data_IF_028772227971
#
_entry.id   IF_028772227971
#
_cell.length_a   1.000
_cell.length_b   1.000
_cell.length_c   1.000
_cell.angle_alpha   90.00
_cell.angle_beta   90.00
_cell.angle_gamma   90.00
#
_symmetry.space_group_name_H-M   'P 1'
#
loop_
_entity.id
_entity.type
_entity.pdbx_description
1 polymer ?
2 polymer ?
3 water ?
#
# COMPACT_ATOMS: atom_id res chain seq x y z
N UNK A 1 7.00 -25.16 15.95
CA UNK A 1 6.79 -23.73 16.23
C UNK A 1 5.47 -23.49 16.93
N UNK A 2 5.32 -22.33 17.55
CA UNK A 2 4.03 -21.98 18.13
C UNK A 2 3.19 -21.24 17.09
N UNK A 3 2.01 -21.77 16.82
CA UNK A 3 1.11 -21.10 15.88
C UNK A 3 0.26 -20.09 16.62
N UNK A 4 0.13 -18.90 16.04
CA UNK A 4 -0.78 -17.89 16.56
C UNK A 4 -1.95 -17.76 15.60
N UNK A 5 -3.17 -17.92 16.10
CA UNK A 5 -4.38 -17.86 15.26
C UNK A 5 -5.27 -16.71 15.66
N UNK A 6 -5.53 -15.79 14.73
CA UNK A 6 -6.36 -14.63 15.06
C UNK A 6 -7.76 -14.77 14.49
N UNK A 7 -8.72 -14.22 15.22
CA UNK A 7 -10.13 -14.20 14.81
C UNK A 7 -10.74 -12.86 15.21
N UNK A 8 -11.63 -12.30 14.38
CA UNK A 8 -11.99 -12.75 13.03
C UNK A 8 -10.90 -12.37 12.04
N UNK A 9 -10.97 -12.81 10.79
CA UNK A 9 -9.97 -12.39 9.82
C UNK A 9 -10.18 -10.93 9.46
N UNK A 10 -11.42 -10.48 9.53
CA UNK A 10 -11.73 -9.08 9.29
C UNK A 10 -12.99 -8.71 10.05
N UNK A 11 -13.13 -7.43 10.38
CA UNK A 11 -14.36 -6.98 10.99
C UNK A 11 -14.61 -5.55 10.60
N UNK A 12 -15.88 -5.17 10.65
CA UNK A 12 -16.31 -3.84 10.32
C UNK A 12 -17.08 -3.29 11.51
N UNK A 13 -16.77 -2.06 11.93
CA UNK A 13 -17.43 -1.44 13.08
C UNK A 13 -17.51 0.08 12.92
N UNK A 14 -18.47 0.70 13.58
CA UNK A 14 -18.70 2.13 13.44
C UNK A 14 -17.78 2.92 14.37
N UNK A 15 -17.53 4.17 14.01
CA UNK A 15 -16.79 5.09 14.85
C UNK A 15 -17.46 5.13 16.23
N UNK A 16 -16.66 5.05 17.28
CA UNK A 16 -17.21 5.02 18.63
C UNK A 16 -17.53 3.63 19.18
N UNK A 17 -17.55 2.61 18.32
CA UNK A 17 -17.82 1.25 18.78
C UNK A 17 -16.66 0.71 19.63
N UNK A 18 -16.96 -0.15 20.59
CA UNK A 18 -15.93 -0.91 21.29
C UNK A 18 -15.71 -2.23 20.56
N UNK A 19 -14.46 -2.51 20.23
CA UNK A 19 -14.11 -3.60 19.34
C UNK A 19 -13.09 -4.53 19.97
N UNK A 20 -13.33 -5.83 19.93
CA UNK A 20 -12.36 -6.78 20.49
C UNK A 20 -11.97 -7.85 19.45
N UNK A 21 -10.68 -8.08 19.30
CA UNK A 21 -10.19 -9.14 18.44
C UNK A 21 -9.37 -10.13 19.24
N UNK A 22 -9.32 -11.37 18.77
CA UNK A 22 -8.73 -12.43 19.58
C UNK A 22 -7.53 -13.08 18.90
N UNK A 23 -6.72 -13.70 19.72
CA UNK A 23 -5.49 -14.33 19.26
C UNK A 23 -5.30 -15.58 20.10
N UNK A 24 -5.19 -16.74 19.46
CA UNK A 24 -5.00 -17.97 20.20
C UNK A 24 -3.64 -18.59 19.89
N UNK A 25 -2.91 -18.93 20.95
CA UNK A 25 -1.61 -19.58 20.80
C UNK A 25 -1.77 -21.08 20.91
N UNK A 26 -1.01 -21.82 20.10
CA UNK A 26 -1.14 -23.28 20.06
C UNK A 26 -0.50 -23.94 21.29
N UNK A 27 0.31 -23.17 22.00
CA UNK A 27 0.96 -23.62 23.25
C UNK A 27 0.97 -22.48 24.24
N UNK A 28 1.09 -22.79 25.53
CA UNK A 28 1.22 -21.79 26.58
C UNK A 28 2.36 -20.84 26.25
N UNK A 29 2.09 -19.54 26.20
CA UNK A 29 3.16 -18.56 25.98
C UNK A 29 3.25 -17.52 27.11
N UNK A 30 2.66 -17.85 28.27
CA UNK A 30 2.68 -16.96 29.43
C UNK A 30 1.94 -15.68 29.09
N UNK A 31 2.58 -14.54 29.30
CA UNK A 31 2.05 -13.28 28.77
C UNK A 31 3.01 -12.70 27.74
N UNK A 32 3.84 -13.55 27.15
CA UNK A 32 4.84 -13.08 26.20
C UNK A 32 4.25 -12.88 24.81
N UNK A 33 3.37 -11.88 24.72
CA UNK A 33 2.62 -11.56 23.50
C UNK A 33 2.68 -10.07 23.23
N UNK A 34 2.90 -9.71 21.97
CA UNK A 34 2.84 -8.31 21.56
C UNK A 34 1.80 -8.14 20.45
N UNK A 35 1.31 -6.92 20.31
CA UNK A 35 0.39 -6.57 19.24
C UNK A 35 0.93 -5.43 18.41
N UNK A 36 0.72 -5.50 17.09
CA UNK A 36 1.17 -4.48 16.15
C UNK A 36 0.01 -3.99 15.30
N UNK A 37 0.10 -2.73 14.90
CA UNK A 37 -0.88 -2.10 14.02
C UNK A 37 -0.21 -1.79 12.70
N UNK A 38 -0.76 -2.27 11.59
CA UNK A 38 -0.12 -1.98 10.31
C UNK A 38 -1.09 -1.30 9.35
N UNK A 39 -0.78 -0.05 9.03
CA UNK A 39 -1.59 0.70 8.08
C UNK A 39 -1.01 0.53 6.68
N UNK A 40 -1.87 0.63 5.65
CA UNK A 40 -1.49 0.37 4.25
C UNK A 40 -0.19 1.05 3.85
N UNK A 41 0.72 0.25 3.29
CA UNK A 41 2.00 0.75 2.80
C UNK A 41 2.97 1.16 3.90
N UNK A 42 2.61 0.92 5.15
CA UNK A 42 3.47 1.34 6.25
C UNK A 42 4.03 0.14 7.01
N UNK A 43 5.04 0.42 7.81
CA UNK A 43 5.62 -0.58 8.69
C UNK A 43 4.70 -0.80 9.87
N UNK A 44 4.70 -2.03 10.42
CA UNK A 44 3.95 -2.25 11.66
C UNK A 44 4.41 -1.28 12.74
N UNK A 45 3.45 -0.85 13.57
CA UNK A 45 3.70 -0.04 14.75
C UNK A 45 3.38 -0.84 16.02
N UNK A 46 4.30 -0.84 16.98
CA UNK A 46 4.12 -1.61 18.20
C UNK A 46 3.08 -0.95 19.10
N UNK A 47 2.07 -1.72 19.51
CA UNK A 47 1.00 -1.19 20.37
C UNK A 47 1.14 -1.66 21.81
N UNK A 48 1.34 -2.97 21.96
CA UNK A 48 1.22 -3.65 23.25
C UNK A 48 2.34 -4.65 23.44
N UNK A 49 2.91 -4.73 24.64
CA UNK A 49 3.87 -5.79 24.98
C UNK A 49 3.43 -6.47 26.27
N UNK A 50 3.95 -7.68 26.49
CA UNK A 50 3.56 -8.53 27.62
C UNK A 50 2.05 -8.58 27.78
N UNK A 51 1.38 -8.75 26.64
CA UNK A 51 -0.08 -8.94 26.55
C UNK A 51 -0.98 -7.74 26.90
N UNK A 52 -0.55 -6.85 27.81
CA UNK A 52 -1.48 -5.83 28.30
C UNK A 52 -0.87 -4.44 28.55
N UNK A 53 0.43 -4.27 28.27
CA UNK A 53 1.08 -2.98 28.53
C UNK A 53 1.23 -2.17 27.25
N UNK A 54 0.87 -0.89 27.31
CA UNK A 54 0.95 -0.04 26.12
C UNK A 54 2.35 0.53 25.95
N UNK A 55 2.85 0.54 24.72
CA UNK A 55 4.05 1.34 24.42
C UNK A 55 3.71 2.81 24.61
N UNK A 56 4.71 3.61 24.97
CA UNK A 56 4.44 5.04 25.14
C UNK A 56 3.98 5.64 23.82
N UNK A 57 3.09 6.62 23.89
CA UNK A 57 2.58 7.26 22.69
C UNK A 57 1.33 6.61 22.14
N UNK A 58 1.12 5.34 22.47
CA UNK A 58 -0.09 4.63 22.03
C UNK A 58 -1.33 5.19 22.73
N UNK A 59 -2.39 5.50 21.96
CA UNK A 59 -3.63 6.05 22.51
C UNK A 59 -4.24 5.15 23.57
N UNK A 60 -4.83 5.75 24.58
CA UNK A 60 -5.33 4.99 25.72
C UNK A 60 -6.52 4.10 25.37
N UNK A 61 -7.14 4.34 24.22
CA UNK A 61 -8.28 3.51 23.83
C UNK A 61 -7.86 2.09 23.43
N UNK A 62 -6.56 1.87 23.25
CA UNK A 62 -6.06 0.50 23.03
C UNK A 62 -5.77 -0.20 24.34
N UNK A 63 -6.17 -1.47 24.43
CA UNK A 63 -5.84 -2.29 25.59
C UNK A 63 -5.68 -3.74 25.14
N UNK A 64 -5.03 -4.55 25.98
CA UNK A 64 -4.86 -5.95 25.69
C UNK A 64 -5.05 -6.77 26.95
N UNK A 65 -5.42 -8.04 26.79
CA UNK A 65 -5.61 -8.91 27.94
C UNK A 65 -5.25 -10.34 27.60
N UNK A 66 -5.06 -11.15 28.64
CA UNK A 66 -4.90 -12.58 28.47
C UNK A 66 -3.57 -13.14 28.92
N UNK A 67 -3.53 -14.47 29.05
CA UNK A 67 -2.32 -15.20 29.41
C UNK A 67 -2.52 -16.65 29.01
N UNK A 68 -1.44 -17.41 28.93
CA UNK A 68 -1.56 -18.81 28.57
C UNK A 68 -1.72 -18.95 27.07
N UNK A 69 -2.95 -19.18 26.61
CA UNK A 69 -3.18 -19.37 25.18
C UNK A 69 -4.21 -18.41 24.57
N UNK A 70 -4.97 -17.71 25.41
CA UNK A 70 -6.04 -16.83 24.90
C UNK A 70 -5.74 -15.35 25.14
N UNK A 71 -5.64 -14.59 24.07
CA UNK A 71 -5.29 -13.18 24.14
C UNK A 71 -6.29 -12.33 23.37
N UNK A 72 -6.46 -11.09 23.82
CA UNK A 72 -7.35 -10.17 23.13
C UNK A 72 -6.70 -8.81 23.00
N UNK A 73 -7.10 -8.08 21.96
CA UNK A 73 -6.83 -6.66 21.85
C UNK A 73 -8.17 -5.94 21.75
N UNK A 74 -8.31 -4.82 22.46
CA UNK A 74 -9.56 -4.08 22.47
C UNK A 74 -9.35 -2.61 22.14
N UNK A 75 -10.21 -2.09 21.28
CA UNK A 75 -10.26 -0.65 21.02
C UNK A 75 -11.56 -0.12 21.63
N UNK A 76 -11.43 0.74 22.65
CA UNK A 76 -12.59 1.11 23.47
C UNK A 76 -13.58 1.99 22.72
N UNK A 77 -13.05 2.78 21.79
CA UNK A 77 -13.86 3.72 21.03
C UNK A 77 -13.22 3.91 19.66
N UNK A 78 -13.65 3.10 18.70
CA UNK A 78 -13.02 3.06 17.39
C UNK A 78 -13.00 4.42 16.70
N UNK A 79 -11.85 4.81 16.18
CA UNK A 79 -11.72 6.07 15.45
C UNK A 79 -11.43 5.79 13.96
N UNK A 80 -11.75 6.75 13.07
CA UNK A 80 -11.54 6.52 11.64
C UNK A 80 -10.08 6.15 11.32
N UNK A 81 -9.14 6.70 12.08
CA UNK A 81 -7.74 6.44 11.76
C UNK A 81 -7.28 5.06 12.25
N UNK A 82 -8.16 4.33 12.94
CA UNK A 82 -7.82 2.99 13.44
C UNK A 82 -7.97 1.90 12.38
N UNK A 83 -8.42 2.28 11.20
CA UNK A 83 -8.40 1.36 10.07
C UNK A 83 -6.98 0.82 9.88
N UNK A 84 -6.83 -0.50 9.98
CA UNK A 84 -5.51 -1.13 9.94
C UNK A 84 -5.64 -2.63 10.00
N UNK A 85 -4.53 -3.33 9.78
CA UNK A 85 -4.47 -4.74 10.10
C UNK A 85 -3.72 -4.87 11.41
N UNK A 86 -4.29 -5.64 12.34
CA UNK A 86 -3.68 -5.81 13.66
C UNK A 86 -3.13 -7.22 13.78
N UNK A 87 -1.87 -7.31 14.22
CA UNK A 87 -1.19 -8.59 14.33
C UNK A 87 -0.82 -8.88 15.78
N UNK A 88 -1.02 -10.11 16.22
CA UNK A 88 -0.43 -10.55 17.49
C UNK A 88 0.85 -11.30 17.18
N UNK A 89 1.71 -11.42 18.19
CA UNK A 89 3.01 -12.10 18.03
C UNK A 89 3.45 -12.67 19.37
N UNK A 90 3.91 -13.92 19.40
CA UNK A 90 4.49 -14.47 20.62
C UNK A 90 6.02 -14.38 20.62
N UNK A 91 6.59 -14.14 21.79
CA UNK A 91 8.04 -14.20 21.97
C UNK A 91 8.37 -15.05 23.19
N UNK A 92 7.50 -16.00 23.51
CA UNK A 92 7.83 -16.99 24.53
C UNK A 92 9.06 -17.80 24.13
N UNK A 93 9.17 -18.11 22.83
CA UNK A 93 10.31 -18.90 22.34
C UNK A 93 10.53 -18.68 20.84
N UNK A 94 11.79 -18.80 20.41
CA UNK A 94 12.11 -18.74 18.98
C UNK A 94 11.60 -20.00 18.27
N UNK A 95 11.21 -19.87 17.00
CA UNK A 95 11.14 -18.63 16.23
C UNK A 95 9.96 -17.78 16.66
N UNK A 96 10.13 -16.46 16.62
CA UNK A 96 9.02 -15.55 16.84
C UNK A 96 7.98 -15.83 15.78
N UNK A 97 6.70 -15.85 16.17
CA UNK A 97 5.66 -16.17 15.20
C UNK A 97 4.51 -15.18 15.34
N UNK A 98 3.88 -14.88 14.21
CA UNK A 98 2.79 -13.91 14.16
C UNK A 98 1.46 -14.57 13.81
N UNK A 99 0.35 -13.99 14.27
CA UNK A 99 -0.96 -14.36 13.75
C UNK A 99 -1.11 -13.84 12.33
N UNK A 100 -2.16 -14.25 11.63
CA UNK A 100 -2.35 -13.86 10.24
C UNK A 100 -2.96 -12.46 10.12
N UNK A 101 -3.27 -11.84 11.26
CA UNK A 101 -3.79 -10.49 11.28
C UNK A 101 -5.30 -10.40 11.23
N UNK A 102 -5.84 -9.32 11.79
CA UNK A 102 -7.26 -9.01 11.69
C UNK A 102 -7.40 -7.63 11.04
N UNK A 103 -8.08 -7.58 9.91
CA UNK A 103 -8.33 -6.34 9.20
C UNK A 103 -9.55 -5.60 9.76
N UNK A 104 -9.32 -4.42 10.33
CA UNK A 104 -10.42 -3.65 10.93
C UNK A 104 -10.82 -2.54 9.97
N UNK A 105 -12.06 -2.57 9.51
CA UNK A 105 -12.63 -1.56 8.59
C UNK A 105 -13.66 -0.70 9.32
N UNK A 106 -13.78 0.55 8.91
CA UNK A 106 -14.72 1.47 9.54
C UNK A 106 -16.05 1.46 8.79
N UNK A 107 -17.12 1.23 9.53
CA UNK A 107 -18.47 1.32 8.97
C UNK A 107 -18.96 2.76 9.09
N UNK A 108 -19.53 3.28 8.01
CA UNK A 108 -20.05 4.64 8.02
C UNK A 108 -21.30 4.75 7.18
N UNK A 109 -21.89 5.94 7.15
CA UNK A 109 -23.09 6.15 6.35
C UNK A 109 -22.79 5.99 4.87
N UNK A 110 -23.80 5.61 4.11
CA UNK A 110 -23.63 5.46 2.65
C UNK A 110 -23.23 6.81 2.04
N UNK A 111 -22.28 6.77 1.11
CA UNK A 111 -21.85 7.95 0.39
C UNK A 111 -21.73 7.61 -1.10
N UNK A 112 -22.48 8.31 -1.95
CA UNK A 112 -22.43 8.03 -3.38
C UNK A 112 -21.11 8.50 -3.98
N UNK A 113 -20.61 7.76 -4.99
CA UNK A 113 -19.38 8.20 -5.66
C UNK A 113 -19.61 9.40 -6.55
N UNK A 114 -18.60 10.26 -6.64
CA UNK A 114 -18.57 11.28 -7.68
C UNK A 114 -17.83 10.68 -8.85
N UNK A 115 -18.40 10.77 -10.05
CA UNK A 115 -17.84 10.05 -11.19
C UNK A 115 -17.22 11.00 -12.20
N UNK A 116 -16.06 10.61 -12.74
CA UNK A 116 -15.34 11.41 -13.73
C UNK A 116 -14.82 10.49 -14.82
N UNK A 117 -14.87 10.94 -16.08
CA UNK A 117 -14.26 10.14 -17.15
C UNK A 117 -13.16 10.95 -17.86
N UNK A 118 -12.07 10.27 -18.20
CA UNK A 118 -10.92 10.88 -18.86
C UNK A 118 -10.61 10.18 -20.18
N UNK A 119 -10.65 10.93 -21.29
CA UNK A 119 -10.23 10.37 -22.59
C UNK A 119 -8.73 10.14 -22.59
N UNK A 120 -8.22 9.34 -23.53
CA UNK A 120 -6.76 9.23 -23.64
C UNK A 120 -6.13 10.54 -24.11
N UNK A 121 -4.93 10.83 -23.64
CA UNK A 121 -4.17 11.99 -24.11
C UNK A 121 -3.67 11.78 -25.54
N UNK A 122 -3.43 12.87 -26.25
CA UNK A 122 -2.88 12.78 -27.59
C UNK A 122 -1.47 12.20 -27.52
N UNK A 123 -0.75 12.55 -26.45
CA UNK A 123 0.59 12.01 -26.23
C UNK A 123 0.56 10.49 -26.25
N UNK A 124 -0.33 9.89 -25.47
CA UNK A 124 -0.40 8.44 -25.42
C UNK A 124 -0.79 7.85 -26.77
N UNK A 125 -1.74 8.50 -27.45
CA UNK A 125 -2.24 7.99 -28.72
C UNK A 125 -1.11 7.85 -29.73
N UNK A 126 -0.10 8.73 -29.62
CA UNK A 126 1.06 8.67 -30.49
C UNK A 126 1.86 7.38 -30.32
N UNK A 127 1.79 6.80 -29.14
CA UNK A 127 2.53 5.58 -28.83
C UNK A 127 1.76 4.34 -29.29
N UNK A 128 0.56 4.54 -29.81
CA UNK A 128 -0.22 3.44 -30.36
C UNK A 128 -1.27 2.82 -29.44
N UNK A 129 -1.40 3.36 -28.23
CA UNK A 129 -2.36 2.83 -27.26
C UNK A 129 -3.25 3.93 -26.70
N UNK A 130 -4.48 3.57 -26.33
CA UNK A 130 -5.41 4.50 -25.69
C UNK A 130 -5.90 3.91 -24.37
N UNK A 131 -5.66 4.63 -23.28
CA UNK A 131 -6.25 4.28 -21.99
C UNK A 131 -7.37 5.26 -21.67
N UNK A 132 -8.54 4.74 -21.34
CA UNK A 132 -9.67 5.56 -20.93
C UNK A 132 -9.91 5.31 -19.45
N UNK A 133 -9.97 6.37 -18.65
CA UNK A 133 -10.06 6.17 -17.19
C UNK A 133 -11.38 6.69 -16.66
N UNK A 134 -12.03 5.85 -15.86
CA UNK A 134 -13.22 6.25 -15.14
C UNK A 134 -12.92 6.27 -13.64
N UNK A 135 -13.19 7.40 -13.00
CA UNK A 135 -12.89 7.59 -11.59
C UNK A 135 -14.15 7.66 -10.74
N UNK A 136 -14.23 6.82 -9.71
CA UNK A 136 -15.31 6.88 -8.72
C UNK A 136 -14.71 7.41 -7.43
N UNK A 137 -15.10 8.60 -7.01
CA UNK A 137 -14.37 9.23 -5.93
C UNK A 137 -15.17 9.30 -4.62
N UNK A 138 -14.51 8.88 -3.53
CA UNK A 138 -14.99 9.07 -2.15
C UNK A 138 -16.38 8.50 -1.89
N UNK A 139 -16.50 7.19 -1.98
CA UNK A 139 -17.81 6.56 -1.81
C UNK A 139 -17.77 5.50 -0.70
N UNK A 140 -18.95 5.13 -0.22
CA UNK A 140 -19.09 4.06 0.76
C UNK A 140 -20.49 3.44 0.61
N UNK A 141 -20.59 2.10 0.68
CA UNK A 141 -19.57 1.07 0.90
C UNK A 141 -18.70 0.80 -0.31
N UNK A 142 -17.73 -0.08 -0.14
CA UNK A 142 -16.74 -0.37 -1.17
C UNK A 142 -17.33 -0.99 -2.43
N UNK A 143 -18.39 -1.79 -2.27
CA UNK A 143 -19.02 -2.45 -3.43
C UNK A 143 -19.51 -1.46 -4.49
N UNK A 144 -18.99 -1.60 -5.70
CA UNK A 144 -19.43 -0.76 -6.81
C UNK A 144 -19.30 -1.53 -8.12
N UNK A 145 -20.19 -1.24 -9.05
CA UNK A 145 -20.07 -1.84 -10.39
C UNK A 145 -19.84 -0.76 -11.44
N UNK A 146 -18.87 -1.02 -12.31
CA UNK A 146 -18.52 -0.12 -13.39
C UNK A 146 -18.67 -0.88 -14.70
N UNK A 147 -19.43 -0.34 -15.63
CA UNK A 147 -19.64 -0.99 -16.91
C UNK A 147 -19.16 -0.07 -18.03
N UNK A 148 -18.30 -0.59 -18.91
CA UNK A 148 -17.81 0.18 -20.06
C UNK A 148 -18.61 -0.13 -21.33
N UNK A 149 -19.01 0.90 -22.05
CA UNK A 149 -19.60 0.71 -23.37
C UNK A 149 -18.93 1.61 -24.39
N UNK A 150 -18.63 1.04 -25.55
CA UNK A 150 -18.03 1.80 -26.65
C UNK A 150 -18.96 1.68 -27.85
N UNK A 151 -19.56 2.80 -28.25
CA UNK A 151 -20.64 2.78 -29.25
C UNK A 151 -21.66 1.68 -28.92
N UNK A 152 -22.05 1.65 -27.64
CA UNK A 152 -23.05 0.71 -27.11
C UNK A 152 -22.63 -0.77 -27.12
N UNK A 153 -21.36 -1.03 -27.40
CA UNK A 153 -20.83 -2.38 -27.24
C UNK A 153 -20.24 -2.53 -25.84
N UNK A 154 -20.78 -3.48 -25.06
CA UNK A 154 -20.26 -3.76 -23.73
C UNK A 154 -18.81 -4.24 -23.83
N UNK A 155 -17.93 -3.64 -23.05
CA UNK A 155 -16.52 -4.01 -23.03
C UNK A 155 -16.24 -4.99 -21.90
N UNK A 156 -15.70 -6.15 -22.22
CA UNK A 156 -15.43 -7.14 -21.19
C UNK A 156 -14.02 -7.69 -21.35
N UNK A 157 -13.23 -7.62 -20.29
CA UNK A 157 -11.90 -8.22 -20.29
C UNK A 157 -10.76 -7.28 -20.63
N UNK A 158 -11.07 -6.06 -21.07
CA UNK A 158 -10.04 -5.10 -21.44
C UNK A 158 -10.01 -3.88 -20.50
N UNK A 159 -10.52 -4.07 -19.29
CA UNK A 159 -10.42 -3.05 -18.25
C UNK A 159 -9.85 -3.64 -16.95
N UNK A 160 -9.18 -2.79 -16.19
CA UNK A 160 -8.70 -3.21 -14.87
C UNK A 160 -9.12 -2.17 -13.84
N UNK A 161 -9.49 -2.65 -12.65
CA UNK A 161 -9.91 -1.80 -11.56
C UNK A 161 -8.86 -1.75 -10.45
N UNK A 162 -8.79 -0.62 -9.77
CA UNK A 162 -7.97 -0.50 -8.58
C UNK A 162 -8.74 0.31 -7.55
N UNK A 163 -8.73 -0.13 -6.29
CA UNK A 163 -9.45 0.56 -5.22
C UNK A 163 -8.47 1.02 -4.15
N UNK A 164 -8.66 2.24 -3.67
CA UNK A 164 -7.81 2.74 -2.60
C UNK A 164 -8.16 2.03 -1.30
N UNK A 165 -7.24 2.05 -0.36
CA UNK A 165 -7.55 1.57 0.98
C UNK A 165 -8.42 2.62 1.62
N UNK A 166 -9.26 2.19 2.56
CA UNK A 166 -10.19 3.10 3.23
C UNK A 166 -9.49 4.34 3.75
N UNK A 167 -10.11 5.50 3.55
CA UNK A 167 -9.51 6.76 3.93
C UNK A 167 -9.46 6.92 5.44
N UNK A 168 -8.32 7.34 5.97
CA UNK A 168 -8.10 7.38 7.41
C UNK A 168 -8.87 8.50 8.09
N UNK A 169 -9.43 9.41 7.30
CA UNK A 169 -10.19 10.54 7.86
C UNK A 169 -11.69 10.43 7.63
N UNK A 170 -12.12 10.16 6.39
CA UNK A 170 -13.57 10.11 6.14
C UNK A 170 -14.11 8.71 5.87
N UNK A 171 -13.23 7.71 5.94
CA UNK A 171 -13.61 6.30 5.83
C UNK A 171 -14.26 5.93 4.48
N UNK A 172 -14.02 6.72 3.44
CA UNK A 172 -14.51 6.37 2.12
C UNK A 172 -13.46 5.66 1.26
N UNK A 173 -13.90 5.21 0.10
CA UNK A 173 -13.05 4.54 -0.89
C UNK A 173 -13.05 5.34 -2.16
N UNK A 174 -12.02 5.16 -2.99
CA UNK A 174 -12.09 5.65 -4.36
C UNK A 174 -11.65 4.50 -5.26
N UNK A 175 -12.06 4.57 -6.53
CA UNK A 175 -11.86 3.45 -7.45
C UNK A 175 -11.59 3.99 -8.85
N UNK A 176 -10.62 3.38 -9.53
CA UNK A 176 -10.37 3.68 -10.94
C UNK A 176 -10.68 2.46 -11.76
N UNK A 177 -11.33 2.67 -12.90
CA UNK A 177 -11.45 1.61 -13.91
C UNK A 177 -10.79 2.11 -15.18
N UNK A 178 -9.85 1.34 -15.72
CA UNK A 178 -9.08 1.80 -16.88
C UNK A 178 -9.31 0.86 -18.05
N UNK A 179 -9.90 1.41 -19.11
CA UNK A 179 -10.16 0.65 -20.33
C UNK A 179 -9.00 0.86 -21.28
N UNK A 180 -8.44 -0.23 -21.81
CA UNK A 180 -7.30 -0.12 -22.71
C UNK A 180 -7.66 -0.62 -24.10
N UNK A 181 -7.34 0.18 -25.11
CA UNK A 181 -7.59 -0.17 -26.52
C UNK A 181 -6.40 0.24 -27.37
N UNK A 182 -6.30 -0.30 -28.58
CA UNK A 182 -5.30 0.17 -29.52
C UNK A 182 -5.72 1.53 -30.04
N UNK A 183 -4.75 2.31 -30.54
CA UNK A 183 -5.07 3.59 -31.16
C UNK A 183 -6.05 3.38 -32.32
N UNK A 184 -5.79 2.35 -33.14
CA UNK A 184 -6.63 2.06 -34.29
C UNK A 184 -8.07 1.82 -33.86
N UNK A 185 -8.26 1.01 -32.82
CA UNK A 185 -9.60 0.72 -32.32
C UNK A 185 -10.27 1.95 -31.73
N UNK A 186 -9.52 2.70 -30.94
CA UNK A 186 -10.05 3.93 -30.34
C UNK A 186 -10.63 4.86 -31.40
N UNK A 187 -9.93 4.99 -32.52
CA UNK A 187 -10.29 5.96 -33.55
C UNK A 187 -11.41 5.47 -34.47
N UNK A 188 -11.84 4.23 -34.28
CA UNK A 188 -12.96 3.67 -35.04
C UNK A 188 -14.30 3.94 -34.37
N UNK A 189 -14.29 4.45 -33.16
CA UNK A 189 -15.52 4.60 -32.40
C UNK A 189 -15.71 6.00 -31.82
N UNK A 190 -16.97 6.34 -31.57
CA UNK A 190 -17.31 7.70 -31.14
C UNK A 190 -17.62 7.81 -29.66
N UNK A 191 -18.59 7.04 -29.17
CA UNK A 191 -19.10 7.23 -27.81
C UNK A 191 -18.43 6.31 -26.80
N UNK A 192 -17.72 6.91 -25.86
CA UNK A 192 -17.07 6.17 -24.79
C UNK A 192 -17.80 6.44 -23.48
N UNK A 193 -18.36 5.41 -22.87
CA UNK A 193 -19.22 5.61 -21.71
C UNK A 193 -18.88 4.69 -20.54
N UNK A 194 -18.86 5.28 -19.36
CA UNK A 194 -18.65 4.55 -18.12
C UNK A 194 -19.94 4.61 -17.28
N UNK A 195 -20.53 3.45 -17.00
CA UNK A 195 -21.76 3.41 -16.21
C UNK A 195 -21.52 2.86 -14.82
N UNK A 196 -21.93 3.62 -13.81
CA UNK A 196 -21.62 3.28 -12.43
C UNK A 196 -22.87 2.95 -11.63
N UNK A 197 -22.84 1.81 -10.95
CA UNK A 197 -23.92 1.39 -10.07
C UNK A 197 -23.39 1.29 -8.65
N UNK A 198 -24.13 1.87 -7.71
CA UNK A 198 -23.69 1.91 -6.32
C UNK A 198 -24.89 2.15 -5.42
N UNK A 199 -24.81 1.66 -4.18
CA UNK A 199 -25.93 1.76 -3.26
C UNK A 199 -26.39 3.21 -3.04
N UNK A 200 -25.44 4.14 -3.07
CA UNK A 200 -25.78 5.55 -2.84
C UNK A 200 -26.43 6.24 -4.02
N UNK A 201 -26.53 5.53 -5.14
CA UNK A 201 -27.14 6.10 -6.35
C UNK A 201 -28.52 5.47 -6.58
N UNK A 202 -29.54 6.30 -6.71
CA UNK A 202 -30.89 5.78 -6.92
C UNK A 202 -30.99 5.07 -8.26
N UNK A 203 -30.25 5.55 -9.26
CA UNK A 203 -30.13 4.83 -10.53
C UNK A 203 -28.70 5.04 -11.06
N UNK A 204 -28.25 4.15 -11.98
CA UNK A 204 -26.86 4.23 -12.45
C UNK A 204 -26.49 5.58 -13.04
N UNK A 205 -25.28 6.03 -12.74
CA UNK A 205 -24.78 7.27 -13.29
C UNK A 205 -23.84 6.96 -14.44
N UNK A 206 -24.06 7.60 -15.58
CA UNK A 206 -23.21 7.39 -16.74
C UNK A 206 -22.43 8.67 -17.04
N UNK A 207 -21.11 8.55 -17.17
CA UNK A 207 -20.31 9.65 -17.68
C UNK A 207 -19.77 9.22 -19.04
N UNK A 208 -19.81 10.12 -20.01
CA UNK A 208 -19.39 9.73 -21.33
C UNK A 208 -18.79 10.90 -22.08
N UNK A 209 -18.07 10.58 -23.14
CA UNK A 209 -17.58 11.60 -24.07
C UNK A 209 -17.62 11.03 -25.48
N UNK A 210 -17.69 11.92 -26.45
CA UNK A 210 -17.52 11.54 -27.85
C UNK A 210 -16.12 11.90 -28.27
N UNK A 211 -15.43 10.94 -28.86
CA UNK A 211 -14.04 11.11 -29.29
C UNK A 211 -13.86 12.35 -30.16
N UNK A 212 -12.91 13.20 -29.79
CA UNK A 212 -12.63 14.39 -30.56
C UNK A 212 -13.39 15.64 -30.11
N UNK A 213 -14.34 15.49 -29.20
CA UNK A 213 -15.11 16.62 -28.69
C UNK A 213 -14.70 16.97 -27.25
N UNK B 1 14.32 11.15 17.58
CA UNK B 1 13.46 9.99 17.65
C UNK B 1 14.14 8.79 16.99
N UNK B 2 13.72 7.59 17.38
CA UNK B 2 14.27 6.38 16.79
C UNK B 2 13.87 6.29 15.33
N UNK B 3 14.84 6.05 14.44
CA UNK B 3 14.56 5.86 13.02
C UNK B 3 15.37 4.68 12.48
N UNK B 4 14.73 3.87 11.63
CA UNK B 4 15.36 2.75 10.95
C UNK B 4 15.10 2.91 9.47
N UNK B 5 16.16 3.04 8.69
CA UNK B 5 15.98 3.28 7.25
C UNK B 5 16.59 2.16 6.46
N UNK B 6 15.75 1.45 5.71
CA UNK B 6 16.22 0.31 4.91
C UNK B 6 16.56 0.76 3.49
N UNK B 7 17.55 0.10 2.89
CA UNK B 7 17.88 0.32 1.47
C UNK B 7 18.48 -0.95 0.91
N UNK B 8 18.79 -0.94 -0.39
CA UNK B 8 19.48 -2.05 -1.02
C UNK B 8 18.54 -3.08 -1.60
N UNK B 9 17.25 -2.77 -1.59
CA UNK B 9 16.23 -3.69 -2.11
C UNK B 9 16.08 -3.52 -3.60
N UNK B 10 14.88 -3.77 -4.12
CA UNK B 10 14.62 -3.59 -5.53
C UNK B 10 14.66 -4.88 -6.34
N UNK B 11 14.95 -4.76 -7.62
CA UNK B 11 14.90 -5.88 -8.54
C UNK B 11 16.14 -6.76 -8.42
N UNK B 12 15.95 -8.07 -8.47
CA UNK B 12 17.10 -9.00 -8.51
C UNK B 12 16.68 -10.27 -9.28
N UNK B 13 17.61 -10.85 -10.02
CA UNK B 13 17.30 -12.04 -10.81
C UNK B 13 17.15 -13.27 -9.93
N UNK B 14 16.33 -14.25 -10.36
CA UNK B 14 16.33 -15.55 -9.69
C UNK B 14 17.75 -16.11 -9.69
N UNK B 15 18.18 -16.67 -8.57
CA UNK B 15 19.54 -17.16 -8.43
C UNK B 15 20.51 -16.10 -7.93
N UNK B 16 20.08 -14.84 -7.95
CA UNK B 16 20.93 -13.73 -7.57
C UNK B 16 20.96 -13.49 -6.06
N UNK B 17 21.66 -12.43 -5.64
CA UNK B 17 21.71 -12.02 -4.25
C UNK B 17 21.49 -10.53 -4.14
N UNK B 18 20.97 -10.10 -2.98
CA UNK B 18 20.96 -8.69 -2.60
C UNK B 18 21.52 -8.58 -1.21
N UNK B 19 22.05 -7.41 -0.86
CA UNK B 19 22.40 -7.16 0.52
C UNK B 19 21.64 -5.92 0.98
N UNK B 20 20.67 -6.14 1.86
CA UNK B 20 19.84 -5.04 2.38
C UNK B 20 20.58 -4.35 3.50
N UNK B 21 20.37 -3.06 3.65
CA UNK B 21 20.96 -2.36 4.77
C UNK B 21 19.85 -1.72 5.59
N UNK B 22 20.09 -1.66 6.89
CA UNK B 22 19.15 -1.06 7.82
C UNK B 22 19.93 -0.07 8.67
N UNK B 23 19.80 1.21 8.34
CA UNK B 23 20.60 2.26 8.97
C UNK B 23 19.85 2.87 10.16
N UNK B 24 20.40 2.75 11.36
CA UNK B 24 19.71 3.17 12.58
C UNK B 24 20.19 4.51 13.09
N UNK B 25 19.28 5.27 13.70
CA UNK B 25 19.62 6.54 14.30
C UNK B 25 18.69 6.85 15.45
N UNK B 26 19.08 7.79 16.30
CA UNK B 26 18.22 8.26 17.36
C UNK B 26 18.26 7.39 18.60
N UNK B 27 19.18 6.43 18.61
CA UNK B 27 19.45 5.65 19.82
C UNK B 27 20.83 5.04 19.71
N UNK B 28 21.31 4.45 20.81
CA UNK B 28 22.61 3.79 20.80
C UNK B 28 22.48 2.42 20.16
N UNK B 29 23.03 2.29 18.95
CA UNK B 29 22.82 1.11 18.10
C UNK B 29 23.06 -0.22 18.82
N UNK B 30 24.13 -0.28 19.62
CA UNK B 30 24.48 -1.55 20.26
C UNK B 30 23.77 -1.77 21.60
N UNK B 31 22.80 -0.92 21.94
CA UNK B 31 22.01 -1.14 23.16
C UNK B 31 20.79 -2.06 22.91
N UNK B 32 20.52 -2.34 21.63
CA UNK B 32 19.44 -3.25 21.23
C UNK B 32 19.89 -4.09 20.05
N UNK B 33 19.40 -5.32 19.98
CA UNK B 33 19.65 -6.13 18.82
C UNK B 33 18.77 -5.69 17.66
N UNK B 34 18.80 -6.47 16.60
CA UNK B 34 18.01 -6.15 15.41
C UNK B 34 17.40 -7.43 14.85
N UNK B 35 16.10 -7.39 14.56
CA UNK B 35 15.38 -8.48 13.93
C UNK B 35 15.23 -8.20 12.45
N UNK B 36 15.03 -9.25 11.67
CA UNK B 36 14.62 -9.11 10.28
C UNK B 36 13.30 -9.87 10.08
N UNK B 37 12.36 -9.21 9.42
CA UNK B 37 11.02 -9.76 9.20
C UNK B 37 10.65 -9.50 7.75
N UNK B 38 10.00 -10.46 7.08
CA UNK B 38 9.52 -10.16 5.74
C UNK B 38 8.03 -10.42 5.59
N UNK B 39 7.46 -9.83 4.55
CA UNK B 39 6.03 -9.88 4.33
C UNK B 39 5.80 -9.98 2.82
N UNK B 40 5.48 -11.18 2.35
CA UNK B 40 5.17 -11.38 0.94
C UNK B 40 3.89 -10.61 0.58
N UNK B 41 3.72 -10.22 -0.69
CA UNK B 41 2.57 -9.37 -1.04
C UNK B 41 1.24 -9.99 -0.63
N UNK B 42 0.45 -9.23 0.13
CA UNK B 42 -0.86 -9.69 0.58
C UNK B 42 -0.84 -10.73 1.67
N UNK B 43 0.34 -11.04 2.20
CA UNK B 43 0.45 -12.10 3.21
C UNK B 43 0.88 -11.58 4.57
N UNK B 44 1.19 -12.51 5.47
CA UNK B 44 1.52 -12.16 6.83
C UNK B 44 2.99 -11.89 7.07
N UNK B 45 3.33 -11.60 8.32
CA UNK B 45 4.70 -11.33 8.71
C UNK B 45 5.45 -12.61 9.05
N UNK B 46 6.69 -12.71 8.56
CA UNK B 46 7.50 -13.89 8.83
C UNK B 46 8.86 -13.47 9.39
N UNK B 47 9.12 -13.84 10.64
CA UNK B 47 10.40 -13.54 11.30
C UNK B 47 11.51 -14.37 10.71
N UNK B 48 12.60 -13.71 10.33
CA UNK B 48 13.71 -14.43 9.73
C UNK B 48 14.89 -14.65 10.66
N UNK B 49 14.95 -13.86 11.74
CA UNK B 49 16.08 -13.99 12.65
C UNK B 49 16.40 -12.71 13.40
N UNK B 50 17.42 -12.78 14.26
CA UNK B 50 17.81 -11.68 15.13
C UNK B 50 19.33 -11.66 15.19
N UNK B 51 19.91 -10.47 15.30
CA UNK B 51 21.35 -10.40 15.53
C UNK B 51 21.67 -9.57 16.77
N UNK B 52 22.57 -10.12 17.58
CA UNK B 52 23.19 -9.46 18.72
C UNK B 52 24.08 -8.35 18.19
N UNK B 53 23.73 -7.09 18.43
CA UNK B 53 24.50 -6.00 17.83
C UNK B 53 25.78 -5.65 18.57
N UNK B 54 25.91 -6.10 19.81
CA UNK B 54 27.14 -5.81 20.55
C UNK B 54 28.32 -6.68 20.11
N UNK B 55 28.08 -7.96 19.80
CA UNK B 55 29.19 -8.79 19.34
C UNK B 55 28.97 -9.41 17.95
N UNK B 56 27.77 -9.24 17.38
CA UNK B 56 27.53 -9.68 16.01
C UNK B 56 27.06 -11.11 15.85
N UNK B 57 26.57 -11.72 16.92
CA UNK B 57 26.11 -13.10 16.89
C UNK B 57 24.67 -13.20 16.36
N UNK B 58 24.47 -13.89 15.23
CA UNK B 58 23.13 -13.98 14.63
C UNK B 58 22.39 -15.25 15.03
N UNK B 59 21.08 -15.17 15.04
CA UNK B 59 20.22 -16.34 15.25
C UNK B 59 19.23 -16.40 14.10
N UNK B 60 19.13 -17.54 13.43
CA UNK B 60 18.31 -17.64 12.21
C UNK B 60 17.07 -18.50 12.39
N UNK B 61 15.98 -18.13 11.73
CA UNK B 61 14.85 -19.03 11.59
C UNK B 61 15.30 -20.18 10.71
N UNK B 62 14.87 -21.40 11.03
CA UNK B 62 15.29 -22.57 10.23
C UNK B 62 15.00 -22.40 8.73
N UNK B 63 13.94 -21.69 8.39
CA UNK B 63 13.57 -21.54 6.98
C UNK B 63 14.62 -20.83 6.12
N UNK B 64 15.41 -19.94 6.72
CA UNK B 64 16.37 -19.17 5.91
C UNK B 64 17.83 -19.41 6.31
N UNK B 65 18.03 -20.22 7.34
CA UNK B 65 19.38 -20.54 7.80
C UNK B 65 20.26 -21.05 6.67
N UNK B 66 21.44 -20.46 6.52
CA UNK B 66 22.38 -20.85 5.47
C UNK B 66 22.28 -19.98 4.22
N UNK B 67 21.05 -19.68 3.81
CA UNK B 67 20.83 -18.98 2.55
C UNK B 67 20.76 -17.46 2.75
N UNK B 68 20.31 -17.04 3.92
CA UNK B 68 20.34 -15.63 4.29
C UNK B 68 21.33 -15.46 5.44
N UNK B 69 22.07 -14.36 5.45
CA UNK B 69 22.97 -14.08 6.56
C UNK B 69 22.88 -12.64 7.05
N UNK B 70 23.13 -12.45 8.34
CA UNK B 70 23.10 -11.13 8.97
C UNK B 70 24.51 -10.65 9.25
N UNK B 71 24.75 -9.35 9.13
CA UNK B 71 26.04 -8.80 9.53
C UNK B 71 25.85 -7.37 9.99
N UNK B 72 26.95 -6.76 10.44
CA UNK B 72 26.89 -5.43 10.99
C UNK B 72 28.00 -4.53 10.49
N UNK B 73 27.75 -3.23 10.55
CA UNK B 73 28.81 -2.25 10.58
C UNK B 73 28.44 -1.26 11.69
N UNK B 74 28.96 -1.52 12.88
CA UNK B 74 28.63 -0.71 14.06
C UNK B 74 29.09 0.72 13.88
N UNK B 75 30.21 0.90 13.21
CA UNK B 75 30.74 2.24 12.95
C UNK B 75 29.75 3.07 12.13
N UNK B 76 28.83 2.39 11.43
CA UNK B 76 27.82 3.09 10.64
C UNK B 76 26.43 2.92 11.26
N UNK B 77 26.38 2.33 12.46
CA UNK B 77 25.11 1.96 13.10
C UNK B 77 24.17 1.28 12.12
N UNK B 78 24.69 0.29 11.39
CA UNK B 78 23.94 -0.33 10.32
C UNK B 78 23.96 -1.86 10.43
N UNK B 79 22.79 -2.47 10.21
CA UNK B 79 22.66 -3.93 10.14
C UNK B 79 22.40 -4.33 8.69
N UNK B 80 22.94 -5.47 8.28
CA UNK B 80 22.76 -5.94 6.90
C UNK B 80 22.11 -7.30 6.88
N UNK B 81 21.38 -7.55 5.80
CA UNK B 81 20.80 -8.85 5.50
C UNK B 81 21.19 -9.22 4.07
N UNK B 82 22.08 -10.21 3.93
CA UNK B 82 22.42 -10.65 2.58
C UNK B 82 21.54 -11.84 2.24
N UNK B 83 20.80 -11.74 1.15
CA UNK B 83 19.89 -12.82 0.78
C UNK B 83 20.31 -13.42 -0.55
N UNK B 84 20.49 -14.73 -0.59
CA UNK B 84 21.16 -15.38 -1.73
C UNK B 84 20.32 -16.44 -2.40
N UNK B 85 20.76 -16.86 -3.59
CA UNK B 85 20.10 -17.88 -4.40
C UNK B 85 18.59 -17.64 -4.43
N UNK B 86 18.19 -16.44 -4.81
CA UNK B 86 16.82 -16.01 -4.61
C UNK B 86 15.88 -16.67 -5.62
N UNK B 87 14.62 -16.76 -5.23
CA UNK B 87 13.56 -17.30 -6.08
C UNK B 87 12.33 -16.39 -6.01
N UNK B 88 11.36 -16.62 -6.89
CA UNK B 88 10.17 -15.76 -6.94
C UNK B 88 9.48 -15.68 -5.59
N UNK B 89 9.50 -16.79 -4.87
CA UNK B 89 8.88 -16.89 -3.55
C UNK B 89 9.51 -15.94 -2.53
N UNK B 90 10.71 -15.43 -2.82
CA UNK B 90 11.38 -14.49 -1.91
C UNK B 90 10.95 -13.03 -2.12
N UNK B 91 10.15 -12.80 -3.16
CA UNK B 91 9.59 -11.47 -3.42
C UNK B 91 8.75 -11.07 -2.22
N UNK B 92 9.11 -9.95 -1.60
CA UNK B 92 8.46 -9.52 -0.36
C UNK B 92 8.96 -8.15 0.05
N UNK B 93 8.26 -7.53 1.00
CA UNK B 93 8.78 -6.36 1.67
C UNK B 93 9.62 -6.85 2.85
N UNK B 94 10.85 -6.37 2.95
CA UNK B 94 11.75 -6.80 4.04
C UNK B 94 11.89 -5.68 5.07
N UNK B 95 11.64 -6.00 6.34
CA UNK B 95 11.75 -5.03 7.43
C UNK B 95 12.89 -5.37 8.37
N UNK B 96 13.59 -4.35 8.87
CA UNK B 96 14.38 -4.57 10.07
C UNK B 96 13.55 -4.03 11.22
N UNK B 97 13.67 -4.64 12.39
CA UNK B 97 12.92 -4.17 13.55
C UNK B 97 13.76 -4.32 14.81
N UNK B 98 13.95 -3.21 15.53
CA UNK B 98 14.77 -3.18 16.72
C UNK B 98 14.22 -4.05 17.83
N UNK B 99 15.09 -4.73 18.58
CA UNK B 99 14.61 -5.42 19.75
C UNK B 99 15.62 -6.33 20.43
N UNK B 100 15.29 -6.72 21.66
CA UNK B 100 16.07 -7.65 22.43
C UNK B 100 15.90 -9.06 21.89
N UNK B 101 16.83 -9.97 22.23
CA UNK B 101 16.63 -11.38 21.91
C UNK B 101 15.31 -11.88 22.55
N UNK B 102 14.58 -12.70 21.80
CA UNK B 102 13.29 -13.27 22.24
C UNK B 102 12.37 -12.27 22.94
N UNK B 103 12.04 -11.18 22.26
CA UNK B 103 11.17 -10.19 22.85
C UNK B 103 10.39 -9.47 21.75
N UNK B 104 9.58 -8.50 22.14
CA UNK B 104 8.78 -7.73 21.18
C UNK B 104 9.70 -6.80 20.39
N UNK B 105 9.24 -6.33 19.23
CA UNK B 105 10.01 -5.46 18.35
C UNK B 105 9.42 -4.05 18.37
N UNK B 106 10.11 -3.11 19.03
CA UNK B 106 9.44 -1.85 19.36
C UNK B 106 9.52 -0.75 18.29
N UNK B 107 10.48 -0.85 17.36
CA UNK B 107 10.53 0.07 16.22
C UNK B 107 10.89 -0.69 14.97
N UNK B 108 10.22 -0.34 13.86
CA UNK B 108 10.39 -1.00 12.57
C UNK B 108 10.86 -0.01 11.50
N UNK B 109 11.66 -0.48 10.56
CA UNK B 109 12.03 0.32 9.40
C UNK B 109 10.85 0.46 8.47
N UNK B 110 10.98 1.31 7.45
CA UNK B 110 9.88 1.59 6.53
C UNK B 110 9.58 0.39 5.61
N UNK B 111 10.53 -0.53 5.51
CA UNK B 111 10.39 -1.70 4.66
C UNK B 111 10.94 -1.43 3.28
N UNK B 112 11.60 -2.41 2.68
CA UNK B 112 12.03 -2.27 1.29
C UNK B 112 11.55 -3.46 0.46
N UNK B 113 11.00 -3.16 -0.71
CA UNK B 113 10.44 -4.20 -1.57
C UNK B 113 11.53 -4.87 -2.40
N UNK B 114 11.64 -6.17 -2.26
CA UNK B 114 12.50 -6.98 -3.12
C UNK B 114 11.64 -7.72 -4.14
N UNK B 115 11.96 -7.56 -5.42
CA UNK B 115 11.23 -8.25 -6.49
C UNK B 115 12.18 -9.20 -7.17
N UNK B 116 11.92 -10.49 -7.07
CA UNK B 116 12.76 -11.48 -7.73
C UNK B 116 12.17 -11.86 -9.09
N UNK B 117 12.84 -11.45 -10.16
CA UNK B 117 12.32 -11.64 -11.50
C UNK B 117 13.45 -11.54 -12.53
N UNK B 118 13.32 -12.25 -13.64
CA UNK B 118 14.29 -12.13 -14.70
C UNK B 118 13.95 -11.01 -15.69
N UNK B 119 12.81 -10.36 -15.49
CA UNK B 119 12.42 -9.27 -16.40
C UNK B 119 13.31 -8.06 -16.15
N UNK B 120 13.44 -7.21 -17.16
CA UNK B 120 14.26 -6.01 -17.06
C UNK B 120 13.51 -4.85 -16.42
N UNK B 121 14.26 -3.92 -15.82
CA UNK B 121 13.63 -2.72 -15.31
C UNK B 121 13.08 -1.89 -16.48
N UNK B 122 11.99 -1.18 -16.24
CA UNK B 122 11.38 -0.32 -17.26
C UNK B 122 10.76 0.88 -16.57
N UNK B 123 11.13 2.09 -16.99
CA UNK B 123 10.56 3.30 -16.43
C UNK B 123 9.17 3.60 -16.99
N UNK B 124 8.36 4.32 -16.22
CA UNK B 124 6.98 4.57 -16.63
C UNK B 124 6.89 5.65 -17.69
N UNK B 125 5.83 5.58 -18.51
CA UNK B 125 5.40 6.73 -19.28
C UNK B 125 4.40 7.47 -18.41
N UNK B 126 4.38 8.79 -18.46
CA UNK B 126 3.45 9.54 -17.63
C UNK B 126 2.54 10.37 -18.53
N UNK B 127 1.23 10.11 -18.48
CA UNK B 127 0.28 10.82 -19.34
C UNK B 127 -0.70 11.65 -18.50
N UNK B 128 -1.19 12.76 -19.07
CA UNK B 128 -2.10 13.61 -18.28
C UNK B 128 -3.52 13.03 -18.25
N UNK B 129 -4.16 13.13 -17.10
CA UNK B 129 -5.61 12.95 -17.01
C UNK B 129 -6.21 14.35 -16.90
N UNK B 130 -6.55 14.93 -18.05
CA UNK B 130 -6.87 16.36 -18.12
C UNK B 130 -8.24 16.66 -17.53
N UNK B 131 -8.34 17.74 -16.76
CA UNK B 131 -9.63 18.10 -16.17
C UNK B 131 -10.66 18.41 -17.24
N UNK B 132 -11.88 17.95 -17.02
CA UNK B 132 -12.97 18.07 -17.98
C UNK B 132 -13.31 19.54 -18.23
N UNK B 133 -13.56 19.87 -19.49
CA UNK B 133 -13.97 21.23 -19.85
C UNK B 133 -15.39 21.51 -19.35
N UNK B 134 -16.08 20.46 -18.91
CA UNK B 134 -17.44 20.58 -18.40
C UNK B 134 -17.47 20.66 -16.87
N UNK B 135 -16.30 20.77 -16.24
CA UNK B 135 -16.21 20.94 -14.79
C UNK B 135 -17.12 22.08 -14.31
N UNK B 136 -17.80 21.85 -13.18
CA UNK B 136 -18.83 22.77 -12.70
C UNK B 136 -18.28 24.12 -12.25
N UNK B 137 -18.78 25.21 -12.81
CA UNK B 137 -18.36 26.55 -12.40
C UNK B 137 -18.60 26.73 -10.91
N UNK B 138 -17.55 27.11 -10.19
CA UNK B 138 -17.63 27.24 -8.75
C UNK B 138 -17.64 25.89 -8.06
N UNK B 139 -17.49 24.81 -8.83
CA UNK B 139 -17.58 23.48 -8.27
C UNK B 139 -16.22 22.83 -8.09
N UNK B 140 -16.21 21.50 -8.12
CA UNK B 140 -15.00 20.72 -7.92
C UNK B 140 -14.63 19.95 -9.19
N UNK B 141 -13.34 19.91 -9.52
CA UNK B 141 -12.88 19.18 -10.70
C UNK B 141 -11.87 18.10 -10.31
N UNK B 142 -11.78 17.07 -11.14
CA UNK B 142 -10.78 16.03 -10.93
C UNK B 142 -9.76 16.07 -12.07
N UNK B 143 -8.50 15.81 -11.75
CA UNK B 143 -7.46 15.66 -12.76
C UNK B 143 -6.44 14.69 -12.23
N UNK B 144 -5.50 14.29 -13.06
CA UNK B 144 -4.50 13.35 -12.58
C UNK B 144 -3.40 13.02 -13.55
N UNK B 145 -2.66 11.96 -13.22
CA UNK B 145 -1.60 11.44 -14.05
C UNK B 145 -1.75 9.95 -14.17
N UNK B 146 -1.61 9.46 -15.40
CA UNK B 146 -1.55 8.04 -15.66
C UNK B 146 -0.08 7.64 -15.76
N UNK B 147 0.34 6.76 -14.85
CA UNK B 147 1.73 6.34 -14.75
C UNK B 147 1.81 4.90 -15.25
N UNK B 148 2.20 4.73 -16.50
CA UNK B 148 1.93 3.48 -17.18
C UNK B 148 3.19 2.73 -17.61
N UNK B 149 3.13 1.40 -17.55
CA UNK B 149 4.12 0.52 -18.16
C UNK B 149 5.48 0.58 -17.51
N UNK B 150 5.54 0.34 -16.20
CA UNK B 150 6.82 0.29 -15.53
C UNK B 150 7.03 -1.04 -14.81
N UNK B 151 8.29 -1.34 -14.47
CA UNK B 151 8.63 -2.55 -13.74
C UNK B 151 10.00 -2.40 -13.10
N UNK B 152 10.16 -2.86 -11.85
CA UNK B 152 9.16 -3.42 -10.95
C UNK B 152 8.47 -2.32 -10.15
N UNK B 153 7.62 -2.69 -9.20
CA UNK B 153 7.24 -1.77 -8.13
C UNK B 153 8.49 -1.41 -7.31
N UNK B 154 8.45 -0.28 -6.58
CA UNK B 154 7.40 0.73 -6.49
C UNK B 154 7.70 1.98 -7.29
N UNK B 155 6.70 2.84 -7.39
CA UNK B 155 6.90 4.18 -7.89
C UNK B 155 6.34 5.10 -6.81
N UNK B 156 6.89 6.31 -6.67
CA UNK B 156 6.27 7.30 -5.81
C UNK B 156 5.67 8.42 -6.66
N UNK B 157 4.56 8.97 -6.19
CA UNK B 157 3.91 10.08 -6.87
C UNK B 157 3.57 11.15 -5.85
N UNK B 158 3.98 12.38 -6.13
CA UNK B 158 3.53 13.50 -5.33
C UNK B 158 2.92 14.53 -6.26
N UNK B 159 2.29 15.54 -5.68
CA UNK B 159 1.77 16.63 -6.48
C UNK B 159 2.36 17.96 -6.02
N UNK B 160 2.76 18.76 -7.01
CA UNK B 160 3.36 20.08 -6.77
C UNK B 160 4.48 20.01 -5.75
N UNK B 161 5.35 19.03 -5.93
CA UNK B 161 6.51 18.82 -5.08
C UNK B 161 6.12 18.70 -3.61
N UNK B 162 4.96 18.08 -3.38
CA UNK B 162 4.51 17.83 -2.02
C UNK B 162 3.66 18.93 -1.40
N UNK B 163 3.50 20.05 -2.12
CA UNK B 163 2.67 21.15 -1.62
C UNK B 163 1.19 20.78 -1.65
N UNK B 164 0.82 19.86 -2.55
CA UNK B 164 -0.58 19.49 -2.72
C UNK B 164 -0.80 18.06 -2.25
N UNK B 165 -1.50 17.90 -1.13
CA UNK B 165 -1.71 16.58 -0.56
C UNK B 165 -3.18 16.30 -0.34
N UNK B 166 -3.94 17.36 -0.06
CA UNK B 166 -5.37 17.23 0.17
C UNK B 166 -6.10 16.76 -1.08
N UNK B 167 -6.92 15.71 -0.94
CA UNK B 167 -7.72 15.24 -2.04
C UNK B 167 -7.02 14.35 -3.05
N UNK B 168 -5.78 13.96 -2.74
CA UNK B 168 -4.98 13.10 -3.62
C UNK B 168 -5.31 11.63 -3.38
N UNK B 169 -5.50 10.87 -4.46
CA UNK B 169 -5.61 9.42 -4.40
C UNK B 169 -4.65 8.82 -5.41
N UNK B 170 -3.62 8.14 -4.91
CA UNK B 170 -2.70 7.41 -5.77
C UNK B 170 -3.04 5.93 -5.67
N UNK B 171 -3.59 5.38 -6.75
CA UNK B 171 -4.17 4.05 -6.70
C UNK B 171 -3.10 2.96 -6.62
N UNK B 172 -3.42 1.84 -5.94
CA UNK B 172 -2.56 0.67 -6.03
C UNK B 172 -2.32 0.30 -7.48
N UNK B 173 -1.07 0.02 -7.82
CA UNK B 173 -0.74 -0.41 -9.17
C UNK B 173 -1.42 -1.72 -9.51
N UNK B 174 -1.69 -1.91 -10.78
CA UNK B 174 -2.22 -3.17 -11.27
C UNK B 174 -1.24 -3.77 -12.26
N UNK B 175 -0.99 -5.06 -12.16
CA UNK B 175 -0.15 -5.75 -13.14
C UNK B 175 -0.91 -5.98 -14.43
N UNK B 176 -0.41 -5.45 -15.54
CA UNK B 176 -1.07 -5.62 -16.83
C UNK B 176 -0.66 -6.94 -17.46
N UNK B 177 -1.40 -7.37 -18.48
CA UNK B 177 -1.11 -8.67 -19.10
C UNK B 177 0.24 -8.66 -19.81
N UNK B 178 0.82 -7.47 -19.95
CA UNK B 178 2.15 -7.33 -20.52
C UNK B 178 3.26 -7.68 -19.52
N UNK B 179 2.91 -7.77 -18.24
CA UNK B 179 3.89 -7.98 -17.19
C UNK B 179 4.39 -6.67 -16.59
N UNK B 180 3.80 -5.57 -17.06
CA UNK B 180 4.15 -4.23 -16.57
C UNK B 180 3.05 -3.63 -15.70
N UNK B 181 3.45 -2.78 -14.75
CA UNK B 181 2.50 -2.15 -13.85
C UNK B 181 1.96 -0.86 -14.44
N UNK B 182 0.81 -0.45 -13.94
CA UNK B 182 0.24 0.85 -14.28
C UNK B 182 -0.62 1.34 -13.12
N UNK B 183 -0.65 2.64 -12.92
CA UNK B 183 -1.55 3.24 -11.95
C UNK B 183 -1.93 4.64 -12.39
N UNK B 184 -2.99 5.16 -11.79
CA UNK B 184 -3.30 6.57 -11.89
C UNK B 184 -3.19 7.20 -10.50
N UNK B 185 -2.79 8.47 -10.49
CA UNK B 185 -2.89 9.29 -9.30
C UNK B 185 -3.80 10.46 -9.66
N UNK B 186 -4.82 10.71 -8.85
CA UNK B 186 -5.79 11.75 -9.16
C UNK B 186 -5.90 12.70 -7.99
N UNK B 187 -6.41 13.90 -8.26
CA UNK B 187 -6.64 14.87 -7.19
C UNK B 187 -7.86 15.70 -7.56
N UNK B 188 -8.67 16.04 -6.56
CA UNK B 188 -9.78 16.96 -6.81
C UNK B 188 -9.42 18.35 -6.31
N UNK B 189 -9.80 19.37 -7.09
CA UNK B 189 -9.43 20.76 -6.84
C UNK B 189 -10.61 21.64 -7.19
N UNK B 190 -10.57 22.92 -6.80
CA UNK B 190 -11.64 23.82 -7.24
C UNK B 190 -11.63 24.00 -8.76
N UNK B 191 -12.79 23.90 -9.40
CA UNK B 191 -12.89 24.17 -10.83
C UNK B 191 -12.29 25.52 -11.21
N UNK B 192 -12.49 26.50 -10.34
CA UNK B 192 -12.04 27.86 -10.59
C UNK B 192 -10.53 27.98 -10.71
N UNK B 193 -9.80 27.02 -10.14
CA UNK B 193 -8.34 27.03 -10.17
C UNK B 193 -7.78 26.57 -11.51
N UNK B 194 -8.61 25.91 -12.32
CA UNK B 194 -8.10 25.33 -13.57
C UNK B 194 -7.63 26.45 -14.51
N UNK B 195 -6.41 26.32 -15.01
CA UNK B 195 -5.87 27.32 -15.92
C UNK B 195 -5.15 28.44 -15.19
N UNK B 196 -5.27 28.46 -13.87
CA UNK B 196 -4.58 29.45 -13.05
C UNK B 196 -3.53 28.78 -12.19
N UNK B 197 -3.95 27.83 -11.37
CA UNK B 197 -3.03 27.06 -10.55
C UNK B 197 -2.36 25.99 -11.38
N UNK B 198 -1.04 25.88 -11.26
CA UNK B 198 -0.32 24.83 -11.96
C UNK B 198 -0.40 23.53 -11.15
N UNK B 199 -0.68 22.44 -11.85
CA UNK B 199 -0.72 21.11 -11.24
C UNK B 199 0.29 20.20 -11.92
N UNK B 200 1.27 19.76 -11.14
CA UNK B 200 2.35 18.92 -11.64
C UNK B 200 2.43 17.65 -10.80
N UNK B 201 2.41 16.48 -11.45
CA UNK B 201 2.61 15.27 -10.70
C UNK B 201 4.08 14.88 -10.80
N UNK B 202 4.69 14.67 -9.64
CA UNK B 202 6.10 14.30 -9.59
C UNK B 202 6.21 12.80 -9.41
N UNK B 203 6.75 12.15 -10.43
CA UNK B 203 6.82 10.70 -10.47
C UNK B 203 8.27 10.29 -10.35
N UNK B 204 8.56 9.33 -9.47
CA UNK B 204 9.91 8.82 -9.32
C UNK B 204 9.90 7.31 -9.30
N UNK B 205 10.53 6.70 -10.29
CA UNK B 205 10.69 5.25 -10.35
C UNK B 205 12.15 4.92 -10.14
N UNK B 206 12.54 4.70 -8.89
CA UNK B 206 13.95 4.52 -8.55
C UNK B 206 14.63 3.35 -9.26
N UNK B 207 13.94 2.20 -9.43
CA UNK B 207 14.65 1.08 -10.07
C UNK B 207 15.19 1.39 -11.47
N UNK B 208 14.55 2.28 -12.20
CA UNK B 208 14.98 2.64 -13.54
C UNK B 208 15.64 4.01 -13.58
N UNK B 209 15.82 4.60 -12.39
CA UNK B 209 16.30 5.98 -12.28
C UNK B 209 15.50 6.91 -13.16
N UNK B 210 14.17 6.80 -13.09
CA UNK B 210 13.29 7.65 -13.89
C UNK B 210 12.52 8.61 -13.01
N UNK B 211 12.84 9.89 -13.15
CA UNK B 211 12.08 10.96 -12.49
C UNK B 211 11.44 11.81 -13.55
N UNK B 212 10.13 12.02 -13.43
CA UNK B 212 9.37 12.81 -14.38
C UNK B 212 8.47 13.79 -13.64
N UNK B 213 8.50 15.06 -14.03
CA UNK B 213 7.50 16.04 -13.61
C UNK B 213 6.53 16.26 -14.77
N UNK B 214 5.26 15.93 -14.59
CA UNK B 214 4.29 16.08 -15.66
C UNK B 214 3.26 17.14 -15.30
N UNK B 215 3.19 18.20 -16.09
CA UNK B 215 2.17 19.23 -15.89
C UNK B 215 0.85 18.77 -16.52
N UNK B 216 -0.22 18.91 -15.76
CA UNK B 216 -1.57 18.52 -16.20
C UNK B 216 -2.46 19.76 -16.30
N UNK B 217 -2.92 20.05 -17.51
CA UNK B 217 -3.74 21.23 -17.69
C UNK B 217 -4.97 20.90 -18.52
N UNK B 218 -5.99 21.79 -18.49
CA UNK B 218 -7.14 21.63 -19.38
C UNK B 218 -6.68 21.50 -20.82
N UNK B 219 -7.36 20.67 -21.62
CA UNK B 219 -7.01 20.57 -23.04
C UNK B 219 -7.65 21.71 -23.82
N UNK B 220 -6.94 22.24 -24.81
CA UNK B 220 -7.48 23.29 -25.67
C UNK B 220 -8.33 22.74 -26.81
#
# INVERSE_FOLDING_TARGET
DIQMTQSPSSLSASVGDRVTITCKASQNVGTNVAWYQQKPGKAPKALIYSASFLYSGVPYRFSGSGSGTDFTLTISSLQPEDFATYYCQQYNIYPLTFGQGTKVEIKRTVAAPSVFIFPPSDEQLKSGTASVVCLLNNFYPREAKVQWKVDNALQSGNSQESVTEQDSKDSTYSLSSTLTLSKADYEKHKVYACEVTHQGLSSPVTKSFNRGEC
EVQLVESGGGLVQPGGSLRLSCAASGYVFTDYGMNWVRQAPGKGLEWMGWINTYIGEPIYADSVKGRFTFSLDTSKSTAYLQMNSLRAEDTAVYYCARGYRSYAMDYWGQGTLVTVSSASTKGPSVFPLAPSSKSTSGGTAALGCLVKDYFPEPVTVSWNSGALTSGVHTFPAVLQSSGLYSLSSVVTVPSSSLGTQTYICNVNHKPSNTKVDKKVEPKSCDKT
#
